data_IF_380399628386
#
_entry.id   IF_380399628386
#
_cell.length_a   1.000
_cell.length_b   1.000
_cell.length_c   1.000
_cell.angle_alpha   90.00
_cell.angle_beta   90.00
_cell.angle_gamma   90.00
#
_symmetry.space_group_name_H-M   'P 1'
#
loop_
_entity.id
_entity.type
_entity.pdbx_description
1 polymer ?
#
# COMPACT_ATOMS: atom_id res chain seq x y z
N UNK A 1 79.57 23.48 -6.79
CA UNK A 1 79.11 23.91 -8.54
C UNK A 1 79.17 22.70 -8.94
N UNK A 2 77.55 22.26 -9.55
CA UNK A 2 77.59 21.17 -10.58
C UNK A 2 76.28 21.91 -11.04
N UNK A 3 76.63 21.36 -12.70
CA UNK A 3 75.27 20.69 -13.39
C UNK A 3 73.44 21.62 -13.80
N UNK A 4 72.44 21.67 -14.23
CA UNK A 4 72.94 21.98 -15.51
C UNK A 4 71.46 21.41 -16.38
N UNK A 5 71.22 21.20 -17.33
CA UNK A 5 69.97 20.89 -18.00
C UNK A 5 68.81 21.67 -18.10
N UNK A 6 67.89 21.54 -19.36
CA UNK A 6 66.86 22.37 -19.39
C UNK A 6 65.43 22.18 -19.23
N UNK A 7 64.63 22.86 -19.91
CA UNK A 7 63.59 22.77 -19.82
C UNK A 7 62.61 22.00 -20.42
N UNK A 8 62.33 20.56 -19.77
CA UNK A 8 60.82 19.56 -20.60
C UNK A 8 59.85 18.87 -19.33
N UNK A 9 58.63 19.29 -19.40
CA UNK A 9 57.84 19.31 -20.49
C UNK A 9 56.42 19.04 -19.41
N UNK A 10 54.85 19.41 -19.97
CA UNK A 10 53.58 19.92 -19.87
C UNK A 10 53.23 18.80 -19.08
N UNK A 11 52.23 18.49 -18.04
CA UNK A 11 51.08 17.71 -17.84
C UNK A 11 50.03 18.57 -16.92
N UNK A 12 48.76 18.50 -17.26
CA UNK A 12 47.64 18.90 -16.79
C UNK A 12 47.24 18.38 -16.00
N UNK A 13 46.81 18.65 -14.61
CA UNK A 13 45.99 18.29 -14.16
C UNK A 13 45.58 19.49 -12.92
N UNK A 14 44.24 20.14 -12.88
CA UNK A 14 43.26 20.62 -12.56
C UNK A 14 43.17 19.64 -11.32
N UNK A 15 43.47 19.69 -9.49
CA UNK A 15 42.93 19.22 -9.11
C UNK A 15 42.03 20.32 -8.31
N UNK A 16 41.08 20.58 -8.63
CA UNK A 16 40.02 21.40 -7.64
C UNK A 16 39.67 20.94 -5.91
N UNK A 17 40.14 20.75 -5.37
CA UNK A 17 39.85 20.22 -3.90
C UNK A 17 40.09 21.10 -3.00
N UNK A 18 38.55 22.12 -2.51
CA UNK A 18 38.33 22.54 -1.75
C UNK A 18 37.03 23.53 -1.70
N UNK A 19 35.65 23.03 -1.94
CA UNK A 19 34.05 23.88 -1.76
C UNK A 19 33.42 22.16 -1.28
N UNK A 20 33.32 21.31 -1.32
CA UNK A 20 32.35 20.42 -0.95
C UNK A 20 31.72 20.85 0.58
N UNK A 21 31.68 22.18 0.39
CA UNK A 21 30.82 22.43 1.86
C UNK A 21 29.54 22.40 1.30
N UNK A 22 28.95 21.96 0.47
CA UNK A 22 27.51 21.73 -0.31
C UNK A 22 26.71 20.43 -0.02
N UNK A 23 26.65 20.00 1.25
CA UNK A 23 25.44 18.92 2.07
C UNK A 23 24.84 19.58 3.03
N UNK A 24 24.47 20.53 3.29
CA UNK A 24 23.45 20.71 4.81
C UNK A 24 22.04 19.27 4.23
N UNK A 25 21.78 18.63 4.96
CA UNK A 25 20.70 17.72 4.80
C UNK A 25 19.39 18.39 5.60
N UNK A 26 18.57 19.06 4.55
CA UNK A 26 17.46 19.77 4.84
C UNK A 26 16.77 18.47 5.65
N UNK A 27 16.62 18.44 6.83
CA UNK A 27 15.79 17.98 8.05
C UNK A 27 14.43 18.42 7.79
N UNK A 28 13.58 17.80 7.22
CA UNK A 28 12.34 18.00 7.61
C UNK A 28 11.60 18.13 8.54
N UNK A 29 11.49 19.46 9.04
CA UNK A 29 10.83 19.64 10.66
C UNK A 29 9.21 19.32 9.85
N UNK A 30 9.11 17.81 9.86
CA UNK A 30 7.99 17.24 9.80
C UNK A 30 7.75 16.35 11.35
N UNK A 31 6.25 16.29 12.26
CA UNK A 31 7.11 14.80 13.29
C UNK A 31 6.39 13.80 12.67
N UNK A 32 7.35 13.57 12.83
CA UNK A 32 8.13 11.77 12.52
C UNK A 32 7.04 10.97 12.60
N UNK A 33 6.22 11.08 14.03
CA UNK A 33 5.29 10.19 13.80
C UNK A 33 3.99 10.18 13.01
N UNK A 34 3.70 11.91 12.50
CA UNK A 34 2.72 11.82 12.03
C UNK A 34 2.87 11.65 10.66
N UNK A 35 4.43 11.73 10.04
CA UNK A 35 4.62 11.08 8.91
C UNK A 35 4.36 9.62 8.67
N UNK A 36 5.20 8.50 9.58
CA UNK A 36 5.10 6.96 9.85
C UNK A 36 3.42 6.71 10.25
N UNK A 37 2.33 7.16 10.95
CA UNK A 37 0.92 7.08 10.39
C UNK A 37 0.22 7.36 9.19
N UNK A 38 0.63 8.22 8.12
CA UNK A 38 -0.05 8.39 7.08
C UNK A 38 1.13 7.04 6.22
N UNK A 39 1.87 6.95 6.39
CA UNK A 39 2.85 5.46 5.73
C UNK A 39 2.12 4.69 5.59
N UNK A 40 1.54 3.99 7.19
CA UNK A 40 0.78 2.85 7.69
C UNK A 40 -0.53 2.94 6.97
N UNK A 41 -1.52 4.37 7.17
CA UNK A 41 -2.69 4.46 6.59
C UNK A 41 -2.29 4.25 5.18
N UNK A 42 -1.74 4.62 4.15
CA UNK A 42 -1.28 4.26 2.47
C UNK A 42 -1.28 2.89 2.54
N UNK A 43 -0.37 2.30 3.10
CA UNK A 43 -0.49 0.86 3.07
C UNK A 43 -1.75 0.36 3.52
N UNK A 44 -2.51 0.40 4.63
CA UNK A 44 -3.50 -0.29 4.45
C UNK A 44 -4.95 0.17 3.27
N UNK A 45 -5.06 1.25 2.75
CA UNK A 45 -5.37 2.14 1.89
C UNK A 45 -5.61 1.06 0.79
N UNK A 46 -3.83 0.35 0.55
CA UNK A 46 -3.21 -0.05 -0.39
C UNK A 46 -3.76 -1.78 -0.62
N UNK A 47 -3.66 -2.10 1.14
CA UNK A 47 -4.42 -3.91 1.14
C UNK A 47 -5.75 -3.54 0.37
N UNK A 48 -6.66 -2.95 0.92
CA UNK A 48 -7.95 -2.57 0.94
C UNK A 48 -8.47 -2.70 -0.46
N UNK A 49 -7.44 -1.28 -1.39
CA UNK A 49 -7.70 -1.26 -2.84
C UNK A 49 -7.42 -2.84 -3.77
N UNK A 50 -6.10 -3.49 -3.00
CA UNK A 50 -5.83 -4.84 -3.90
C UNK A 50 -6.86 -5.97 -3.64
N UNK A 51 -7.70 -5.80 -2.86
CA UNK A 51 -9.04 -6.81 -2.17
C UNK A 51 -10.19 -6.22 -2.93
N UNK A 52 -10.27 -5.21 -3.74
CA UNK A 52 -11.22 -4.66 -4.86
C UNK A 52 -11.92 -3.28 -3.90
N UNK A 53 -11.59 -3.39 -2.90
CA UNK A 53 -12.32 -1.86 -2.04
C UNK A 53 -12.37 -0.91 -2.82
N UNK A 54 -13.17 -0.19 -2.95
CA UNK A 54 -13.35 1.30 -3.36
C UNK A 54 -13.32 2.45 -2.30
N UNK A 55 -12.35 2.97 -2.33
CA UNK A 55 -11.93 4.37 -0.75
C UNK A 55 -11.91 5.58 -1.37
N UNK A 56 -12.71 6.20 -1.17
CA UNK A 56 -12.80 7.70 -1.34
C UNK A 56 -11.50 8.43 -1.35
N UNK A 57 -10.55 8.10 -0.14
CA UNK A 57 -9.28 8.72 -0.30
C UNK A 57 -9.85 9.46 1.24
N UNK A 58 -10.41 9.82 1.60
CA UNK A 58 -11.09 10.80 2.98
C UNK A 58 -11.37 9.92 3.75
N UNK A 59 -11.31 8.71 3.90
CA UNK A 59 -11.16 8.16 4.81
C UNK A 59 -10.22 8.24 6.59
N UNK A 60 -10.67 8.23 7.78
CA UNK A 60 -9.44 8.37 8.51
C UNK A 60 -8.71 6.93 8.86
N UNK A 61 -7.63 6.95 9.62
CA UNK A 61 -6.99 5.62 10.21
C UNK A 61 -7.58 4.59 10.93
N UNK A 62 -8.53 5.23 11.66
CA UNK A 62 -9.56 4.05 12.74
C UNK A 62 -10.97 3.99 11.37
N UNK A 63 -11.25 4.08 10.37
CA UNK A 63 -11.75 3.54 9.08
C UNK A 63 -11.34 2.58 8.65
N UNK A 64 -9.96 3.13 7.96
CA UNK A 64 -9.06 2.22 7.38
C UNK A 64 -9.05 1.15 7.91
N UNK A 65 -8.77 0.98 9.31
CA UNK A 65 -8.21 -0.07 10.42
C UNK A 65 -9.61 -0.86 10.26
N UNK A 66 -11.01 -0.33 10.56
CA UNK A 66 -12.11 -1.19 10.84
C UNK A 66 -12.21 -1.59 9.70
N UNK A 67 -12.57 -1.02 8.76
CA UNK A 67 -12.32 -1.24 6.95
C UNK A 67 -11.56 -3.14 6.76
N UNK A 68 -10.92 -3.00 6.92
CA UNK A 68 -9.62 -4.12 6.84
C UNK A 68 -9.90 -5.29 7.86
N UNK A 69 -10.10 -4.88 9.15
CA UNK A 69 -10.96 -6.02 9.98
C UNK A 69 -12.03 -6.66 9.62
N UNK A 70 -12.98 -5.73 9.28
CA UNK A 70 -14.34 -6.20 8.80
C UNK A 70 -14.56 -7.13 7.35
N UNK A 71 -13.30 -6.93 6.73
CA UNK A 71 -12.72 -7.70 5.49
C UNK A 71 -12.45 -8.88 5.56
N UNK A 72 -11.70 -8.75 6.74
CA UNK A 72 -10.65 -10.08 7.31
C UNK A 72 -11.28 -11.05 8.04
N UNK A 73 -12.13 -10.56 8.64
CA UNK A 73 -13.28 -11.49 9.27
C UNK A 73 -14.50 -12.44 8.17
N UNK A 74 -15.00 -11.27 7.21
CA UNK A 74 -15.44 -12.09 6.28
C UNK A 74 -14.70 -13.19 5.49
N UNK A 75 -13.32 -12.87 4.67
CA UNK A 75 -12.61 -13.83 4.48
C UNK A 75 -12.62 -15.08 5.25
N UNK A 76 -12.37 -14.80 6.51
CA UNK A 76 -11.92 -15.85 7.24
C UNK A 76 -13.27 -16.78 7.73
N UNK A 77 -14.26 -16.35 7.36
CA UNK A 77 -15.32 -16.75 7.65
C UNK A 77 -15.84 -17.59 6.26
N UNK A 78 -15.80 -17.13 5.06
CA UNK A 78 -15.80 -17.84 3.55
C UNK A 78 -15.23 -19.29 3.87
N UNK A 79 -13.44 -18.75 4.12
CA UNK A 79 -12.13 -19.44 4.38
C UNK A 79 -12.76 -20.70 5.09
N UNK A 80 -13.65 -20.51 6.21
CA UNK A 80 -13.90 -21.63 7.01
C UNK A 80 -15.49 -22.61 6.88
N UNK A 81 -15.84 -22.20 6.29
CA UNK A 81 -17.08 -22.96 6.09
C UNK A 81 -16.92 -23.51 3.93
N UNK A 82 -15.78 -23.77 4.05
CA UNK A 82 -15.21 -24.31 2.65
C UNK A 82 -15.66 -23.54 1.05
N UNK A 83 -16.02 -22.24 1.42
CA UNK A 83 -15.66 -21.42 0.22
C UNK A 83 -14.53 -21.15 -0.29
N UNK A 84 -14.48 -21.72 -1.53
CA UNK A 84 -13.25 -21.72 -1.72
C UNK A 84 -12.39 -19.81 -2.41
N UNK A 85 -12.25 -19.33 -1.72
CA UNK A 85 -12.12 -17.58 -2.14
C UNK A 85 -11.04 -17.55 -3.40
N UNK A 86 -11.25 -18.19 -4.69
CA UNK A 86 -10.50 -18.10 -5.66
C UNK A 86 -10.58 -16.29 -6.29
N UNK A 87 -9.42 -15.95 -5.79
CA UNK A 87 -8.95 -14.51 -6.44
C UNK A 87 -8.62 -14.99 -7.39
N UNK A 88 -9.50 -14.98 -9.00
CA UNK A 88 -8.88 -15.00 -10.38
C UNK A 88 -7.96 -13.63 -10.27
N UNK A 89 -6.83 -14.02 -10.57
CA UNK A 89 -5.74 -13.12 -10.92
C UNK A 89 -6.00 -14.13 -12.58
N UNK A 90 -6.05 -12.52 -13.69
CA UNK A 90 -6.77 -13.07 -14.89
C UNK A 90 -5.62 -13.94 -16.08
N UNK A 91 -5.74 -15.33 -15.58
CA UNK A 91 -4.75 -15.87 -16.38
C UNK A 91 -5.81 -16.00 -18.09
N UNK A 92 -5.13 -15.67 -19.11
CA UNK A 92 -5.51 -15.81 -20.32
C UNK A 92 -6.32 -16.91 -20.85
N UNK A 93 -7.97 -17.00 -21.12
CA UNK A 93 -8.31 -17.92 -21.82
C UNK A 93 -9.37 -18.65 -20.73
N UNK A 94 -9.34 -18.68 -19.66
CA UNK A 94 -9.71 -19.58 -18.68
C UNK A 94 -11.02 -18.17 -18.13
N UNK A 95 -12.34 -18.86 -17.91
CA UNK A 95 -13.50 -17.95 -17.54
C UNK A 95 -13.78 -17.73 -15.91
N UNK A 96 -13.92 -16.69 -15.66
CA UNK A 96 -13.19 -16.68 -13.79
C UNK A 96 -14.60 -17.39 -13.19
N UNK A 97 -14.24 -18.33 -11.93
CA UNK A 97 -14.83 -18.88 -11.30
C UNK A 97 -15.62 -18.28 -10.51
N UNK A 98 -16.58 -18.12 -11.03
CA UNK A 98 -18.09 -17.12 -9.56
C UNK A 98 -17.90 -18.13 -8.82
N UNK A 99 -17.54 -17.69 -7.40
CA UNK A 99 -18.07 -18.29 -6.44
C UNK A 99 -19.48 -19.12 -6.55
N UNK A 100 -19.79 -20.42 -6.59
CA UNK A 100 -21.10 -21.04 -6.52
C UNK A 100 -22.55 -20.72 -6.07
N UNK A 101 -21.74 -20.44 -4.67
CA UNK A 101 -22.58 -19.70 -3.51
C UNK A 101 -22.76 -18.05 -3.63
N UNK A 102 -23.48 -17.19 -3.54
CA UNK A 102 -23.50 -15.49 -3.10
C UNK A 102 -23.78 -14.93 -1.96
N UNK A 103 -23.44 -16.57 -1.14
CA UNK A 103 -23.12 -15.96 0.35
C UNK A 103 -21.68 -15.50 0.50
N UNK A 104 -20.76 -15.92 -0.39
CA UNK A 104 -19.04 -15.69 0.25
C UNK A 104 -19.20 -14.62 -0.83
N UNK A 105 -19.66 -13.90 -1.18
CA UNK A 105 -19.36 -12.52 -2.53
C UNK A 105 -19.38 -11.21 -1.08
N UNK A 106 -18.26 -10.78 -1.02
CA UNK A 106 -17.81 -9.63 -0.17
C UNK A 106 -18.87 -8.26 -0.92
N UNK A 107 -19.57 -7.66 -0.13
CA UNK A 107 -20.45 -6.25 -0.29
C UNK A 107 -19.47 -5.72 -1.45
N UNK A 108 -20.11 -4.99 -2.62
CA UNK A 108 -19.61 -3.77 -2.83
C UNK A 108 -19.92 -2.04 -2.30
N UNK A 109 -19.03 -1.40 -1.85
CA UNK A 109 -19.63 0.02 -1.35
C UNK A 109 -20.34 0.71 -2.36
N UNK A 110 -21.18 1.14 -1.59
CA UNK A 110 -21.80 2.27 -2.61
C UNK A 110 -21.23 3.64 -2.95
N UNK A 111 -21.10 4.11 -3.85
CA UNK A 111 -20.80 5.91 -4.07
C UNK A 111 -21.33 6.80 -2.47
N UNK A 112 -20.83 7.92 -2.68
CA UNK A 112 -21.28 8.18 -1.24
C UNK A 112 -21.56 7.50 0.10
N UNK A 113 -21.24 5.98 0.24
CA UNK A 113 -21.57 4.93 1.06
C UNK A 113 -20.65 5.53 2.54
N UNK A 114 -21.21 6.12 3.79
CA UNK A 114 -20.68 6.24 4.97
C UNK A 114 -19.62 4.81 5.43
N UNK A 115 -18.53 4.91 5.71
CA UNK A 115 -17.40 3.43 6.39
C UNK A 115 -18.53 2.86 7.17
N UNK A 116 -19.41 3.19 8.22
CA UNK A 116 -19.63 2.37 9.13
C UNK A 116 -20.62 2.07 8.98
N UNK A 117 -21.88 2.53 7.01
CA UNK A 117 -22.80 1.41 6.74
C UNK A 117 -22.11 0.48 6.20
N UNK A 118 -21.22 0.81 5.36
CA UNK A 118 -20.72 -0.21 4.84
C UNK A 118 -20.21 -1.25 5.79
N UNK A 119 -19.22 -1.40 6.99
CA UNK A 119 -18.58 -2.20 7.50
C UNK A 119 -19.43 -2.59 8.15
N UNK A 120 -21.01 -2.42 8.56
CA UNK A 120 -22.09 -3.09 9.20
C UNK A 120 -22.91 -4.03 7.77
N UNK A 121 -22.58 -3.40 6.70
CA UNK A 121 -22.85 -4.26 5.39
C UNK A 121 -22.13 -5.60 5.23
N UNK A 122 -20.89 -4.91 5.74
CA UNK A 122 -19.89 -6.55 5.29
C UNK A 122 -20.09 -7.50 6.87
N UNK A 123 -20.61 -6.77 8.03
CA UNK A 123 -20.21 -7.66 9.38
C UNK A 123 -21.81 -8.67 8.96
N UNK A 124 -22.83 -8.22 8.46
CA UNK A 124 -24.15 -8.82 7.75
C UNK A 124 -23.65 -10.07 7.00
N UNK A 125 -22.33 -9.68 5.65
CA UNK A 125 -22.69 -10.64 5.23
C UNK A 125 -21.84 -11.71 5.55
N UNK A 126 -20.70 -11.65 6.59
CA UNK A 126 -19.84 -12.46 7.20
C UNK A 126 -20.79 -13.43 8.37
N UNK A 127 -22.13 -12.48 8.97
CA UNK A 127 -23.27 -13.31 9.39
C UNK A 127 -23.91 -14.51 8.44
N UNK A 128 -23.97 -13.94 7.19
CA UNK A 128 -25.11 -14.95 6.72
C UNK A 128 -23.95 -15.82 5.62
N UNK A 129 -22.73 -15.68 5.39
CA UNK A 129 -21.99 -16.90 5.10
C UNK A 129 -21.30 -17.58 6.53
N UNK A 130 -21.47 -17.42 7.99
CA UNK A 130 -21.06 -18.05 8.96
C UNK A 130 -22.58 -19.17 9.28
N UNK A 131 -23.86 -18.62 8.31
CA UNK A 131 -25.38 -19.79 8.61
C UNK A 131 -25.17 -20.96 7.70
N UNK A 132 -25.59 -21.78 8.37
CA UNK A 132 -25.53 -23.07 7.79
C UNK A 132 -26.92 -23.65 6.32
#
# INVERSE_FOLDING_TARGET
>A
MARGEGPRESLHQTHIMSDIERQKPGVRIGDPAADERRDVANEVAGRLRRRGLRLTGNETDEELVRLLEAVERFEATVERHGGDLMVDEPVEGVRPIQPDDRRFVLPRRHDHEAVEAFVNRIAEATQRAAAP
#
